data_IF_135939314767
#
_entry.id   IF_135939314767
#
_cell.length_a   1.000
_cell.length_b   1.000
_cell.length_c   1.000
_cell.angle_alpha   90.00
_cell.angle_beta   90.00
_cell.angle_gamma   90.00
#
_symmetry.space_group_name_H-M   'P 1'
#
loop_
_entity.id
_entity.type
_entity.pdbx_description
1 polymer ?
#
# COMPACT_ATOMS: atom_id res chain seq x y z
N UNK A 1 -10.69 2.94 5.79
CA UNK A 1 -9.91 1.64 6.13
C UNK A 1 -10.59 0.80 5.22
N UNK A 2 -9.33 0.31 4.00
CA UNK A 2 -9.48 0.10 2.25
C UNK A 2 -10.46 -1.43 2.46
N UNK A 3 -10.06 -2.59 4.14
CA UNK A 3 -10.42 -3.28 3.91
C UNK A 3 -12.10 -3.67 3.83
N UNK A 4 -12.32 -4.84 3.20
CA UNK A 4 -13.61 -4.85 3.06
C UNK A 4 -14.16 -6.04 3.04
N UNK A 5 -15.19 -6.92 3.75
CA UNK A 5 -15.72 -7.97 3.26
C UNK A 5 -16.78 -8.58 2.52
N UNK A 6 -16.16 -9.01 1.70
CA UNK A 6 -17.12 -9.57 0.28
C UNK A 6 -17.48 -10.93 0.50
N UNK A 7 -19.04 -11.20 0.63
CA UNK A 7 -19.16 -12.51 1.15
C UNK A 7 -19.01 -12.75 2.19
N UNK A 8 -17.91 -14.37 2.25
CA UNK A 8 -17.36 -15.01 3.31
C UNK A 8 -16.01 -13.94 3.61
N UNK A 9 -15.27 -13.56 2.55
CA UNK A 9 -13.76 -13.41 2.73
C UNK A 9 -13.46 -12.15 2.43
N UNK A 10 -12.50 -11.59 3.48
CA UNK A 10 -11.71 -10.17 3.53
C UNK A 10 -11.07 -10.13 2.02
N UNK A 11 -10.81 -8.57 1.92
CA UNK A 11 -9.94 -8.09 1.04
C UNK A 11 -9.62 -6.69 1.50
N UNK A 12 -8.78 -6.55 0.36
CA UNK A 12 -8.83 -4.70 0.15
C UNK A 12 -8.80 -3.99 -0.88
N UNK A 13 -9.20 -3.09 -1.42
CA UNK A 13 -8.74 -1.82 -2.57
C UNK A 13 -8.33 -0.39 -2.46
N UNK A 14 -7.71 -0.20 -2.81
CA UNK A 14 -7.15 1.14 -2.43
C UNK A 14 -6.61 1.59 -3.99
N UNK A 15 -6.56 2.92 -4.12
CA UNK A 15 -5.90 3.67 -5.47
C UNK A 15 -4.56 4.18 -5.07
N UNK A 16 -3.62 4.21 -5.43
CA UNK A 16 -2.60 5.01 -5.24
C UNK A 16 -1.87 5.45 -6.22
N UNK A 17 -1.42 7.19 -6.48
CA UNK A 17 -1.10 7.39 -7.87
C UNK A 17 -1.62 6.81 -9.00
N UNK A 18 -2.83 6.68 -9.67
CA UNK A 18 -3.48 6.49 -10.47
C UNK A 18 -3.56 4.81 -10.64
N UNK A 19 -2.97 4.45 -9.89
CA UNK A 19 -2.63 2.86 -9.67
C UNK A 19 -4.01 2.44 -8.83
N UNK A 20 -4.41 1.20 -9.06
CA UNK A 20 -5.53 0.49 -8.19
C UNK A 20 -4.69 -0.93 -7.46
N UNK A 21 -4.62 -1.18 -6.25
CA UNK A 21 -4.27 -2.39 -5.71
C UNK A 21 -5.54 -3.14 -4.72
N UNK A 22 -5.23 -3.75 -5.39
CA UNK A 22 -6.67 -4.77 -4.78
C UNK A 22 -5.99 -6.23 -4.45
N UNK A 23 -6.21 -6.72 -3.51
CA UNK A 23 -6.00 -8.43 -3.39
C UNK A 23 -7.49 -8.78 -1.94
N UNK A 24 -7.98 -9.57 -2.59
CA UNK A 24 -9.19 -10.47 -1.91
C UNK A 24 -8.88 -11.96 -1.24
N UNK A 25 -9.79 -12.53 -0.29
CA UNK A 25 -9.50 -14.29 -0.33
C UNK A 25 -8.66 -14.35 0.72
N UNK A 26 -8.70 -13.31 1.96
CA UNK A 26 -8.48 -13.58 3.29
C UNK A 26 -9.56 -13.93 4.11
N UNK A 27 -9.29 -15.14 5.20
CA UNK A 27 -10.05 -16.05 5.94
C UNK A 27 -10.55 -14.56 7.18
N UNK A 28 -9.84 -13.74 7.45
CA UNK A 28 -10.03 -12.95 8.69
C UNK A 28 -9.63 -11.61 8.70
N UNK A 29 -10.24 -10.62 9.07
CA UNK A 29 -9.93 -9.36 8.93
C UNK A 29 -8.51 -8.65 8.93
N UNK A 30 -7.69 -9.17 10.01
CA UNK A 30 -6.55 -9.11 10.21
C UNK A 30 -5.55 -9.09 9.21
N UNK A 31 -6.02 -10.68 8.92
CA UNK A 31 -4.99 -10.99 7.72
C UNK A 31 -5.47 -10.07 6.01
N UNK A 32 -6.15 -9.67 5.96
CA UNK A 32 -6.45 -8.44 5.04
C UNK A 32 -5.81 -7.23 5.38
N UNK A 33 -5.82 -6.44 6.61
CA UNK A 33 -5.45 -5.42 6.98
C UNK A 33 -3.72 -5.40 7.07
N UNK A 34 -3.10 -6.81 7.35
CA UNK A 34 -1.75 -6.77 7.26
C UNK A 34 -1.33 -6.84 6.41
N UNK A 35 -2.00 -7.38 5.03
CA UNK A 35 -1.56 -7.42 3.63
C UNK A 35 -1.74 -6.18 2.86
N UNK A 36 -2.90 -5.50 3.60
CA UNK A 36 -3.07 -4.07 3.00
C UNK A 36 -1.61 -2.81 3.23
N UNK A 37 -1.52 -2.91 4.58
CA UNK A 37 -0.48 -2.43 5.49
C UNK A 37 1.05 -2.81 4.39
N UNK A 38 1.14 -4.10 3.95
CA UNK A 38 2.70 -4.65 3.42
C UNK A 38 2.23 -4.15 1.61
N UNK A 39 1.24 -4.10 1.62
CA UNK A 39 1.18 -3.56 -0.08
C UNK A 39 1.61 -2.09 0.58
N UNK A 40 0.87 -0.94 0.87
CA UNK A 40 1.19 0.33 1.06
C UNK A 40 2.43 0.59 1.41
N UNK A 41 3.33 0.04 2.25
CA UNK A 41 4.76 -0.06 2.30
C UNK A 41 5.54 -0.35 1.60
N UNK A 42 5.32 -1.20 0.91
CA UNK A 42 6.16 -1.63 -0.71
C UNK A 42 5.90 -0.47 -1.63
N UNK A 43 4.76 0.50 -1.85
CA UNK A 43 4.84 1.13 -2.54
C UNK A 43 5.63 2.25 -1.93
N UNK A 44 5.14 2.50 -0.45
CA UNK A 44 5.94 3.65 -0.43
C UNK A 44 7.84 3.12 -0.20
N UNK A 45 8.24 2.21 0.03
CA UNK A 45 9.64 1.80 0.07
C UNK A 45 9.78 1.80 -1.63
N UNK A 46 9.22 1.29 -2.59
CA UNK A 46 9.67 1.32 -3.47
C UNK A 46 9.87 3.35 -4.31
N UNK A 47 9.18 4.15 -3.86
CA UNK A 47 9.38 5.44 -4.15
C UNK A 47 10.37 6.08 -3.72
N UNK A 48 10.37 5.69 -2.44
CA UNK A 48 11.84 6.35 -1.91
C UNK A 48 13.06 5.91 -2.61
N UNK A 49 13.30 5.20 -3.72
CA UNK A 49 14.21 4.21 -4.77
C UNK A 49 14.32 5.50 -5.75
N UNK A 50 13.24 5.94 -6.21
CA UNK A 50 13.31 6.34 -7.35
C UNK A 50 13.02 8.01 -7.20
N UNK A 51 12.62 8.37 -5.81
CA UNK A 51 12.77 10.00 -6.16
C UNK A 51 14.12 10.56 -5.57
N UNK A 52 14.51 10.69 -7.17
CA UNK A 52 15.59 11.55 -7.50
C UNK A 52 15.97 13.35 -6.80
N UNK A 53 15.43 13.17 -5.24
CA UNK A 53 15.61 14.33 -4.39
C UNK A 53 15.88 13.78 -3.41
N UNK A 54 17.03 13.23 -2.84
CA UNK A 54 17.57 12.79 -1.97
C UNK A 54 17.72 14.22 -1.15
N UNK A 55 17.61 14.43 0.15
CA UNK A 55 17.56 15.05 1.28
C UNK A 55 18.94 16.28 1.25
N UNK A 56 19.69 15.58 -0.10
CA UNK A 56 20.92 16.04 -0.38
C UNK A 56 20.81 17.70 -1.33
N UNK A 57 19.62 17.62 -1.38
CA UNK A 57 19.25 18.81 -2.93
C UNK A 57 19.14 20.38 -2.06
N UNK A 58 18.86 19.61 -0.85
CA UNK A 58 17.96 20.81 -0.10
C UNK A 58 19.43 21.39 0.62
N UNK A 59 20.62 20.51 1.05
CA UNK A 59 21.48 20.70 1.69
C UNK A 59 22.42 21.40 0.98
N UNK A 60 22.55 21.72 -0.19
CA UNK A 60 23.46 22.21 -1.28
C UNK A 60 22.75 23.87 -1.93
N UNK A 61 21.81 24.34 -1.27
CA UNK A 61 21.08 25.82 -1.46
C UNK A 61 22.11 26.59 -1.07
#
# INVERSE_FOLDING_TARGET
>A
MSVRKYASKWGYYFGYEGARYRKQGFKTKRAAVEAETKAKNKIMKGIVINNKSSFLDYYNQ
#
